data_IF_231845648613
#
_entry.id   IF_231845648613
#
_cell.length_a   1.000
_cell.length_b   1.000
_cell.length_c   1.000
_cell.angle_alpha   90.00
_cell.angle_beta   90.00
_cell.angle_gamma   90.00
#
_symmetry.space_group_name_H-M   'P 1'
#
loop_
_entity.id
_entity.type
_entity.pdbx_description
1 polymer ?
#
# COMPACT_ATOMS: atom_id res chain seq x y z
N UNK A 1 21.12 23.95 20.12
CA UNK A 1 20.92 23.83 18.21
C UNK A 1 19.93 22.89 18.05
N UNK A 2 18.56 22.96 17.84
CA UNK A 2 17.53 22.68 17.60
C UNK A 2 17.64 22.37 15.84
N UNK A 3 18.13 20.77 15.79
CA UNK A 3 18.14 20.58 14.16
C UNK A 3 16.57 20.14 13.66
N UNK A 4 15.49 21.24 13.25
CA UNK A 4 14.35 20.69 12.23
C UNK A 4 14.46 19.96 11.56
N UNK A 5 14.14 18.34 11.70
CA UNK A 5 14.23 18.09 10.66
C UNK A 5 13.25 18.30 9.63
N UNK A 6 13.69 18.38 8.69
CA UNK A 6 13.30 18.67 7.39
C UNK A 6 12.20 17.45 6.84
N UNK A 7 11.16 17.09 7.12
CA UNK A 7 10.20 15.92 6.64
C UNK A 7 10.54 15.89 5.46
N UNK A 8 11.12 14.85 5.51
CA UNK A 8 11.76 14.19 3.89
C UNK A 8 10.09 14.39 3.01
N UNK A 9 9.75 14.85 2.22
CA UNK A 9 8.32 14.54 1.65
C UNK A 9 8.77 13.48 0.95
N UNK A 10 8.18 11.98 1.04
CA UNK A 10 8.33 10.83 0.47
C UNK A 10 7.29 10.98 -1.09
N UNK A 11 6.57 11.84 -1.09
CA UNK A 11 5.49 12.63 -1.94
C UNK A 11 6.71 13.03 -3.15
N UNK A 12 7.96 13.34 -2.80
CA UNK A 12 8.82 13.78 -3.60
C UNK A 12 9.14 12.90 -5.23
N UNK A 13 8.73 11.62 -5.13
CA UNK A 13 8.60 10.85 -6.45
C UNK A 13 7.55 11.00 -7.13
N UNK A 14 6.51 11.55 -7.18
CA UNK A 14 5.44 12.05 -7.40
C UNK A 14 5.33 12.93 -8.33
N UNK A 15 5.88 13.05 -9.73
CA UNK A 15 5.86 14.03 -10.34
C UNK A 15 4.61 14.15 -11.06
N UNK A 16 3.44 13.65 -10.87
CA UNK A 16 1.91 14.21 -11.26
C UNK A 16 1.19 14.25 -10.64
N UNK A 17 1.69 14.16 -9.22
CA UNK A 17 0.39 14.42 -8.21
C UNK A 17 -0.26 13.49 -7.84
N UNK A 18 -0.25 11.90 -8.32
CA UNK A 18 -1.25 10.77 -8.33
C UNK A 18 -0.84 10.24 -7.27
N UNK A 19 0.00 10.38 -6.59
CA UNK A 19 0.46 9.43 -5.05
C UNK A 19 -0.73 10.67 -4.07
N UNK A 20 -0.01 11.81 -4.37
CA UNK A 20 -0.95 13.04 -3.89
C UNK A 20 -2.76 12.38 -3.78
N UNK A 21 -2.96 12.89 -4.94
CA UNK A 21 -4.86 12.74 -4.95
C UNK A 21 -4.85 11.26 -4.12
N UNK A 22 -4.52 9.58 -4.71
CA UNK A 22 -4.81 9.09 -4.22
C UNK A 22 -5.11 8.91 -2.77
N UNK A 23 -3.74 9.51 -2.03
CA UNK A 23 -4.03 9.39 -0.30
C UNK A 23 -5.42 10.46 0.06
N UNK A 24 -5.81 11.73 -0.74
CA UNK A 24 -6.63 12.30 -0.20
C UNK A 24 -8.03 11.65 -0.68
N UNK A 25 -8.22 10.92 -1.77
CA UNK A 25 -9.35 9.77 -1.88
C UNK A 25 -9.60 8.68 -0.98
N UNK A 26 -8.37 7.74 -0.58
CA UNK A 26 -8.26 7.14 0.11
C UNK A 26 -9.11 7.63 1.35
N UNK A 27 -8.26 8.78 2.32
CA UNK A 27 -9.08 9.50 3.64
C UNK A 27 -10.06 9.69 3.80
N UNK A 28 -10.36 10.38 2.49
CA UNK A 28 -12.29 10.71 2.07
C UNK A 28 -13.06 9.71 1.99
N UNK A 29 -12.77 8.20 1.73
CA UNK A 29 -13.34 7.16 1.78
C UNK A 29 -13.64 6.68 2.75
N UNK A 30 -12.70 6.40 3.51
CA UNK A 30 -12.82 5.71 5.18
C UNK A 30 -13.26 6.93 6.01
N UNK A 31 -12.95 8.10 5.90
CA UNK A 31 -13.79 8.97 7.03
C UNK A 31 -15.26 9.48 6.75
N UNK A 32 -15.60 9.06 5.27
CA UNK A 32 -16.96 8.74 4.98
C UNK A 32 -17.92 8.00 5.45
N UNK A 33 -16.95 6.35 5.19
CA UNK A 33 -17.72 5.45 5.82
C UNK A 33 -18.13 5.06 6.73
N UNK A 34 -17.02 4.98 7.49
CA UNK A 34 -16.78 4.62 9.41
C UNK A 34 -17.62 5.84 9.80
N UNK A 35 -17.52 7.06 9.50
CA UNK A 35 -18.15 8.26 10.22
C UNK A 35 -18.03 8.81 12.05
N UNK A 36 -16.84 7.55 12.16
CA UNK A 36 -16.26 8.27 13.81
C UNK A 36 -15.64 9.53 13.84
N UNK A 37 -16.00 10.58 13.27
CA UNK A 37 -15.72 12.43 13.31
C UNK A 37 -14.02 12.49 12.84
N UNK A 38 -13.09 12.47 13.55
CA UNK A 38 -11.82 12.94 13.55
C UNK A 38 -10.83 11.77 14.25
N UNK A 39 -11.39 10.84 14.77
CA UNK A 39 -10.97 9.46 15.32
C UNK A 39 -10.08 9.06 14.31
N UNK A 40 -8.88 9.65 14.30
CA UNK A 40 -8.27 8.66 12.85
C UNK A 40 -7.51 7.18 13.23
N UNK A 41 -7.39 6.88 14.69
CA UNK A 41 -7.11 5.34 15.41
C UNK A 41 -7.90 5.03 14.92
N UNK A 42 -9.25 5.00 15.97
CA UNK A 42 -10.45 4.07 15.49
C UNK A 42 -10.74 4.06 14.10
N UNK A 43 -10.46 4.81 13.07
CA UNK A 43 -11.11 4.52 11.70
C UNK A 43 -9.84 4.12 10.93
N UNK A 44 -8.66 4.12 10.81
CA UNK A 44 -8.05 3.09 10.25
C UNK A 44 -7.96 1.08 11.00
N UNK A 45 -8.29 1.64 12.64
CA UNK A 45 -7.61 0.14 12.86
C UNK A 45 -9.43 -0.52 12.61
N UNK A 46 -10.29 0.23 12.35
CA UNK A 46 -11.99 -0.60 12.28
C UNK A 46 -11.65 -1.08 10.90
N UNK A 47 -11.14 0.19 9.60
CA UNK A 47 -11.02 -0.91 8.38
C UNK A 47 -9.98 -2.02 8.34
N UNK A 48 -8.69 -1.63 8.89
CA UNK A 48 -7.81 -2.77 9.04
C UNK A 48 -8.12 -4.07 9.79
N UNK A 49 -9.03 -3.94 10.93
CA UNK A 49 -9.89 -5.08 10.97
C UNK A 49 -10.76 -5.87 9.96
N UNK A 50 -11.70 -5.28 9.20
CA UNK A 50 -12.46 -5.59 8.18
C UNK A 50 -12.00 -6.40 7.30
N UNK A 51 -10.42 -5.77 7.14
CA UNK A 51 -9.77 -6.20 5.69
C UNK A 51 -9.12 -7.63 6.29
N UNK A 52 -8.70 -7.56 7.60
CA UNK A 52 -7.96 -9.15 8.36
C UNK A 52 -9.07 -9.95 8.32
N UNK A 53 -10.32 -9.78 8.71
CA UNK A 53 -11.40 -10.57 9.23
C UNK A 53 -12.00 -10.92 7.52
N UNK A 54 -11.67 -10.66 6.44
CA UNK A 54 -12.07 -10.23 5.09
C UNK A 54 -13.36 -9.56 4.75
N UNK A 55 -14.02 -9.25 5.70
CA UNK A 55 -15.65 -9.01 5.82
C UNK A 55 -15.81 -7.41 5.86
N UNK A 56 -14.60 -6.77 4.80
CA UNK A 56 -14.96 -5.51 4.04
C UNK A 56 -15.88 -5.46 2.86
N UNK A 57 -17.04 -4.40 2.86
CA UNK A 57 -17.93 -4.03 2.16
C UNK A 57 -17.99 -3.36 0.93
N UNK A 58 -16.73 -4.28 -0.03
CA UNK A 58 -15.55 -3.76 -1.09
C UNK A 58 -16.77 -2.63 -1.93
N UNK A 59 -18.24 -3.23 -2.26
CA UNK A 59 -19.10 -2.40 -2.87
C UNK A 59 -19.57 -0.75 -2.23
N UNK A 60 -19.15 -0.49 -1.33
CA UNK A 60 -19.73 0.61 -0.62
C UNK A 60 -18.29 1.45 -0.08
N UNK A 61 -17.31 0.82 0.59
CA UNK A 61 -16.22 1.57 0.45
C UNK A 61 -15.47 2.49 -0.23
N UNK A 62 -15.09 2.29 -1.47
CA UNK A 62 -14.59 2.81 -2.63
C UNK A 62 -15.39 3.80 -3.03
N UNK A 63 -14.69 5.18 -3.02
CA UNK A 63 -15.66 6.17 -4.40
C UNK A 63 -14.92 5.69 -5.86
N UNK A 64 -15.89 6.37 -6.82
CA UNK A 64 -15.93 6.56 -7.95
C UNK A 64 -14.34 6.91 -8.78
N UNK A 65 -13.74 7.96 -7.70
CA UNK A 65 -12.74 8.61 -7.77
C UNK A 65 -11.39 7.50 -7.38
N UNK A 66 -11.61 7.10 -6.32
CA UNK A 66 -10.44 6.05 -6.17
C UNK A 66 -10.27 4.94 -7.08
N UNK A 67 -11.49 4.54 -7.19
CA UNK A 67 -11.62 3.09 -8.55
C UNK A 67 -10.66 3.57 -9.71
N UNK A 68 -11.46 4.98 -10.13
CA UNK A 68 -10.53 5.83 -11.47
C UNK A 68 -8.73 5.37 -11.11
N UNK A 69 -8.40 5.98 -9.92
CA UNK A 69 -6.92 6.19 -9.49
C UNK A 69 -6.20 5.05 -9.90
N UNK A 70 -7.15 3.62 -9.00
CA UNK A 70 -6.93 2.43 -9.35
C UNK A 70 -6.78 1.82 -10.74
N UNK A 71 -7.04 2.65 -11.50
CA UNK A 71 -6.89 2.23 -13.00
C UNK A 71 -5.85 2.83 -13.68
N UNK A 72 -5.67 3.91 -13.26
CA UNK A 72 -4.72 4.64 -13.73
C UNK A 72 -3.10 4.38 -12.97
N UNK A 73 -3.30 3.92 -11.71
CA UNK A 73 -2.28 3.03 -11.27
C UNK A 73 -2.08 1.62 -12.34
N UNK A 74 -2.31 0.99 -12.85
CA UNK A 74 -2.28 -0.05 -13.63
C UNK A 74 -1.70 0.04 -15.00
N UNK A 75 -2.24 0.97 -15.50
CA UNK A 75 -2.02 1.99 -16.95
C UNK A 75 -0.41 2.62 -16.95
N UNK A 76 0.23 3.05 -15.59
CA UNK A 76 1.49 3.16 -15.20
C UNK A 76 2.41 1.85 -14.49
N UNK A 77 1.24 1.13 -14.08
CA UNK A 77 2.63 -0.28 -13.47
C UNK A 77 3.67 -0.33 -14.53
N UNK A 78 4.33 -0.15 -15.57
CA UNK A 78 5.61 -0.35 -16.10
C UNK A 78 6.16 0.63 -16.57
N UNK A 79 6.15 1.84 -15.43
CA UNK A 79 6.95 2.47 -15.45
C UNK A 79 7.60 2.75 -14.38
N UNK A 80 9.21 2.98 -14.82
CA UNK A 80 9.93 2.73 -13.34
C UNK A 80 10.09 3.64 -12.39
N UNK A 81 9.11 4.70 -12.23
CA UNK A 81 8.43 5.15 -10.83
C UNK A 81 7.56 5.07 -10.19
N UNK A 82 6.93 3.53 -11.12
CA UNK A 82 6.10 2.81 -10.41
C UNK A 82 5.76 2.32 -8.98
N UNK A 83 4.44 2.69 -8.12
CA UNK A 83 4.20 2.32 -6.82
C UNK A 83 4.24 0.28 -7.27
N UNK A 84 3.68 -0.16 -8.31
CA UNK A 84 3.60 -1.25 -8.27
C UNK A 84 4.21 -1.74 -9.44
N UNK A 85 4.89 -3.13 -9.24
CA UNK A 85 5.83 -3.89 -9.62
C UNK A 85 4.84 -5.44 -9.94
N UNK A 86 5.17 -5.98 -11.41
CA UNK A 86 4.45 -7.60 -11.29
C UNK A 86 4.94 -8.73 -10.77
N UNK A 87 4.25 -9.43 -10.15
CA UNK A 87 4.74 -10.34 -9.24
C UNK A 87 5.85 -11.34 -9.71
N UNK A 88 6.09 -11.31 -11.02
CA UNK A 88 6.87 -12.56 -11.96
C UNK A 88 8.00 -11.51 -11.88
N UNK A 89 7.77 -10.18 -11.91
CA UNK A 89 9.92 -9.59 -11.96
C UNK A 89 9.95 -9.65 -10.31
N UNK A 90 9.20 -9.35 -9.45
CA UNK A 90 9.68 -9.56 -7.70
C UNK A 90 10.25 -10.72 -7.57
N UNK A 91 9.28 -11.68 -7.71
CA UNK A 91 10.27 -12.95 -7.52
C UNK A 91 11.51 -13.71 -7.90
N UNK A 92 11.69 -12.55 -9.43
CA UNK A 92 13.10 -13.21 -10.34
C UNK A 92 13.85 -12.34 -9.69
N UNK A 93 13.76 -11.06 -9.21
CA UNK A 93 14.72 -10.18 -8.08
C UNK A 93 15.43 -11.36 -7.64
N UNK A 94 14.64 -12.33 -7.01
CA UNK A 94 15.27 -13.09 -5.91
C UNK A 94 15.57 -14.21 -6.08
N UNK A 95 15.27 -14.64 -7.43
CA UNK A 95 15.66 -16.02 -8.09
C UNK A 95 17.05 -15.80 -8.70
N UNK A 96 17.32 -14.27 -9.14
CA UNK A 96 18.66 -14.08 -9.37
C UNK A 96 20.11 -14.41 -8.16
N UNK A 97 19.52 -15.01 -6.83
CA UNK A 97 20.47 -15.64 -5.75
C UNK A 97 20.19 -16.57 -5.62
N UNK A 98 19.29 -17.46 -6.08
CA UNK A 98 19.11 -18.75 -5.91
C UNK A 98 18.73 -19.65 -7.22
N UNK A 99 19.63 -20.41 -7.77
CA UNK A 99 19.61 -21.07 -8.90
C UNK A 99 18.95 -22.14 -8.99
N UNK A 100 18.05 -21.81 -10.15
CA UNK A 100 16.58 -23.09 -10.86
C UNK A 100 15.52 -23.00 -10.74
N UNK A 101 14.50 -23.62 -11.42
CA UNK A 101 14.63 -23.32 -12.85
C UNK A 101 12.99 -22.89 -13.08
N UNK A 102 12.68 -22.11 -14.03
CA UNK A 102 11.73 -21.10 -14.43
C UNK A 102 9.92 -22.29 -14.64
N UNK A 103 9.26 -21.45 -13.89
CA UNK A 103 8.11 -21.93 -14.20
C UNK A 103 7.01 -21.49 -15.37
N UNK A 104 6.73 -22.42 -15.82
CA UNK A 104 5.72 -21.97 -17.08
C UNK A 104 4.99 -20.42 -17.34
N UNK A 105 4.83 -19.53 -18.30
CA UNK A 105 3.56 -18.62 -18.83
C UNK A 105 2.89 -19.04 -18.58
N UNK A 106 1.88 -18.84 -18.04
CA UNK A 106 0.13 -18.74 -17.63
C UNK A 106 -0.04 -17.58 -18.65
N UNK A 107 -1.21 -17.30 -19.30
CA UNK A 107 -1.30 -16.56 -20.19
C UNK A 107 -3.14 -16.17 -19.46
N UNK A 108 -2.68 -15.76 -17.83
CA UNK A 108 -3.25 -14.48 -16.95
C UNK A 108 -2.90 -13.37 -16.92
N UNK A 109 -3.98 -12.79 -16.97
CA UNK A 109 -3.44 -11.11 -16.68
C UNK A 109 -2.76 -11.28 -15.39
N UNK A 110 -1.26 -10.39 -15.61
CA UNK A 110 -0.07 -10.30 -14.61
C UNK A 110 -1.03 -9.48 -13.36
N UNK A 111 -0.07 -10.46 -12.36
CA UNK A 111 -0.37 -9.48 -10.89
C UNK A 111 0.44 -8.31 -10.27
N UNK A 112 -0.28 -7.30 -10.74
CA UNK A 112 0.79 -6.18 -9.82
C UNK A 112 0.42 -6.43 -8.06
N UNK A 113 1.69 -5.90 -7.46
CA UNK A 113 2.04 -6.00 -6.29
C UNK A 113 2.11 -4.61 -5.71
N UNK A 114 2.57 -4.38 -4.69
CA UNK A 114 3.35 -3.28 -3.99
C UNK A 114 4.77 -3.40 -4.21
N UNK A 115 5.47 -2.10 -4.82
CA UNK A 115 6.72 -2.50 -4.85
C UNK A 115 7.40 -2.22 -3.59
N UNK A 116 7.64 -3.24 -2.63
CA UNK A 116 8.32 -3.04 -1.26
C UNK A 116 10.01 -2.92 -1.27
N UNK A 117 10.60 -3.10 -2.44
CA UNK A 117 11.51 -2.37 -3.08
C UNK A 117 11.75 -1.18 -3.63
N UNK A 118 10.52 -0.53 -3.83
CA UNK A 118 10.83 0.88 -4.85
C UNK A 118 10.77 2.02 -3.88
N UNK A 119 11.54 3.05 -4.54
CA UNK A 119 11.71 4.45 -3.73
C UNK A 119 10.76 4.89 -2.82
N UNK A 120 9.60 4.97 -3.39
CA UNK A 120 8.40 5.59 -2.36
C UNK A 120 8.43 4.61 -1.16
N UNK A 121 7.80 3.67 -0.43
CA UNK A 121 8.49 2.50 0.50
C UNK A 121 9.45 2.57 1.33
N UNK A 122 10.63 2.32 0.82
CA UNK A 122 11.93 2.65 1.26
C UNK A 122 11.94 4.25 1.97
N UNK A 123 11.59 5.09 1.08
CA UNK A 123 11.43 6.52 1.78
C UNK A 123 10.32 6.24 2.68
N UNK A 124 9.44 5.49 3.37
CA UNK A 124 8.48 5.80 3.94
C UNK A 124 8.82 5.06 5.17
N UNK A 125 10.08 3.46 5.11
CA UNK A 125 10.62 3.17 6.03
C UNK A 125 12.04 3.94 6.83
N UNK A 126 12.71 4.53 5.87
CA UNK A 126 13.73 5.50 6.26
C UNK A 126 13.49 6.53 7.05
N UNK A 127 12.19 7.10 7.18
CA UNK A 127 11.94 8.28 7.77
C UNK A 127 10.84 8.21 8.60
N UNK A 128 10.29 6.92 8.88
CA UNK A 128 9.49 6.73 10.31
C UNK A 128 10.16 6.14 11.22
N UNK A 129 9.86 6.27 12.60
CA UNK A 129 10.21 6.40 13.91
C UNK A 129 10.05 4.98 13.97
N UNK A 130 8.81 4.02 13.64
CA UNK A 130 7.94 3.41 14.07
C UNK A 130 9.47 1.99 14.15
N UNK A 131 9.65 1.01 14.79
CA UNK A 131 10.80 0.19 14.56
C UNK A 131 9.82 -1.12 13.82
N UNK A 132 8.48 -1.05 14.99
CA UNK A 132 7.39 -2.17 14.32
C UNK A 132 7.15 -2.06 12.44
N UNK A 133 6.79 -0.22 11.85
CA UNK A 133 6.84 -0.61 10.69
C UNK A 133 7.88 -0.82 9.76
N UNK A 134 9.13 -0.83 10.06
CA UNK A 134 10.34 -0.65 9.46
C UNK A 134 10.45 -2.52 9.66
N UNK A 135 10.44 -3.01 10.27
CA UNK A 135 10.03 -4.96 10.62
C UNK A 135 9.27 -4.76 9.36
N UNK A 136 8.00 -4.47 9.43
CA UNK A 136 6.49 -4.86 8.77
C UNK A 136 7.56 -4.70 7.31
N UNK A 137 7.82 -3.77 6.42
CA UNK A 137 8.58 -3.50 5.69
C UNK A 137 9.26 -4.24 5.01
N UNK A 138 10.82 -4.64 6.09
CA UNK A 138 11.68 -5.27 6.01
C UNK A 138 11.48 -6.94 5.73
N UNK A 139 10.26 -7.35 6.16
CA UNK A 139 10.01 -8.56 5.88
C UNK A 139 9.20 -8.28 4.57
N UNK A 140 8.34 -7.43 4.19
CA UNK A 140 8.25 -7.41 3.14
C UNK A 140 8.78 -7.39 1.70
N UNK A 141 10.07 -7.08 1.57
CA UNK A 141 10.71 -6.53 1.14
C UNK A 141 11.47 -7.80 0.70
N UNK A 142 11.53 -9.14 1.52
CA UNK A 142 12.00 -10.36 1.38
C UNK A 142 11.26 -11.22 0.97
N UNK A 143 9.91 -11.23 1.03
CA UNK A 143 8.68 -11.69 0.72
C UNK A 143 7.41 -11.13 0.15
N UNK A 144 7.72 -10.21 -1.03
CA UNK A 144 6.03 -9.73 -0.88
C UNK A 144 4.60 -10.44 -1.65
N UNK A 145 5.16 -12.10 -1.25
CA UNK A 145 3.87 -12.82 -1.89
C UNK A 145 2.90 -13.18 -0.12
N UNK A 146 2.71 -11.65 0.19
CA UNK A 146 1.70 -11.67 1.29
C UNK A 146 0.31 -11.62 1.18
N UNK A 147 -0.46 -12.24 1.57
CA UNK A 147 -2.01 -11.74 1.46
C UNK A 147 -2.44 -10.39 2.10
N UNK A 148 -2.76 -9.64 1.55
CA UNK A 148 -3.28 -8.01 2.10
C UNK A 148 -3.73 -8.13 3.80
N UNK A 149 -4.77 -9.37 3.84
CA UNK A 149 -5.02 -9.55 5.14
C UNK A 149 -4.44 -9.63 6.18
N UNK A 150 -3.46 -10.63 6.28
CA UNK A 150 -2.22 -10.86 7.03
C UNK A 150 -1.47 -9.14 6.75
N UNK A 151 -0.97 -8.48 6.21
CA UNK A 151 -0.22 -7.30 5.97
C UNK A 151 -0.93 -6.58 7.15
N UNK A 152 -2.52 -6.50 7.00
CA UNK A 152 -3.66 -6.04 7.72
C UNK A 152 -3.48 -5.93 9.23
N UNK A 153 -3.14 -7.32 9.42
CA UNK A 153 -3.20 -7.77 10.94
C UNK A 153 -2.18 -7.34 11.59
N UNK A 154 -0.96 -7.49 10.97
CA UNK A 154 0.36 -6.93 11.58
C UNK A 154 0.32 -5.28 11.96
N UNK A 155 -0.42 -4.78 10.72
CA UNK A 155 -0.57 -2.95 11.15
C UNK A 155 -1.29 -3.04 12.01
N UNK A 156 -2.36 -4.04 12.00
CA UNK A 156 -3.50 -3.51 12.97
C UNK A 156 -2.62 -3.22 14.57
N UNK A 157 -1.80 -3.86 14.87
CA UNK A 157 -0.99 -4.16 16.02
C UNK A 157 -0.06 -3.39 16.46
N UNK A 158 0.34 -2.22 15.49
CA UNK A 158 1.18 -1.24 15.77
C UNK A 158 1.03 -0.16 16.75
N UNK A 159 1.41 0.15 17.69
CA UNK A 159 1.21 0.91 19.09
C UNK A 159 0.48 2.03 18.49
N UNK A 160 -0.16 2.42 19.43
CA UNK A 160 -1.14 4.10 18.74
C UNK A 160 -0.46 5.15 18.93
N UNK A 161 0.76 5.11 19.63
CA UNK A 161 1.59 6.01 19.48
C UNK A 161 2.83 6.17 18.40
N UNK A 162 3.00 5.33 17.61
CA UNK A 162 3.16 5.39 16.45
C UNK A 162 2.37 5.27 14.88
N UNK A 163 1.08 4.32 15.27
CA UNK A 163 0.46 4.78 14.47
C UNK A 163 -0.36 5.52 13.49
N UNK A 164 -0.22 6.97 14.28
CA UNK A 164 -0.76 8.20 13.50
C UNK A 164 0.47 8.83 12.63
N UNK A 165 1.90 7.73 12.31
CA UNK A 165 2.63 8.50 11.39
C UNK A 165 2.12 8.71 10.43
N UNK A 166 3.01 9.37 9.44
CA UNK A 166 2.15 9.97 7.86
C UNK A 166 2.60 8.87 7.36
N UNK A 167 4.09 8.10 7.38
CA UNK A 167 4.66 6.74 6.96
C UNK A 167 3.19 5.55 6.86
N UNK A 168 3.01 5.18 8.07
CA UNK A 168 2.08 4.52 8.37
C UNK A 168 0.64 4.47 7.77
N UNK A 169 0.31 5.17 7.90
CA UNK A 169 -0.98 6.02 6.98
C UNK A 169 -0.74 5.58 5.20
N UNK A 170 -0.07 6.17 4.58
CA UNK A 170 0.38 5.98 3.53
C UNK A 170 0.72 4.54 3.04
N UNK A 171 1.46 3.47 3.81
CA UNK A 171 1.30 2.27 3.87
C UNK A 171 -0.20 1.80 3.78
N UNK A 172 -0.69 1.79 4.59
CA UNK A 172 -2.31 1.81 4.58
C UNK A 172 -2.42 1.84 3.19
N UNK A 173 -2.82 3.20 2.84
CA UNK A 173 -3.73 3.66 1.47
C UNK A 173 -3.43 2.55 0.52
N UNK A 174 -2.11 2.78 0.31
CA UNK A 174 -1.20 1.82 -0.95
C UNK A 174 -0.81 0.69 -0.99
N UNK A 175 -0.31 -0.14 0.34
CA UNK A 175 -0.37 -1.60 -0.14
C UNK A 175 -1.12 -2.35 0.53
N UNK A 176 -2.64 -1.67 1.46
CA UNK A 176 -3.54 -2.28 2.14
C UNK A 176 -4.82 -1.39 0.68
N UNK A 177 -5.44 -0.51 0.81
CA UNK A 177 -6.43 -0.04 0.15
C UNK A 177 -6.49 -0.25 -1.23
N UNK A 178 -5.33 0.13 -1.76
CA UNK A 178 -5.26 0.35 -3.25
C UNK A 178 -4.87 -0.97 -3.87
N UNK A 179 -4.41 -1.61 -2.96
CA UNK A 179 -3.96 -2.99 -3.57
C UNK A 179 -5.39 -4.23 -3.61
N UNK A 180 -6.18 -3.96 -2.87
CA UNK A 180 -7.53 -4.52 -3.02
C UNK A 180 -8.01 -4.05 -4.52
N UNK A 181 -8.38 -2.62 -4.24
CA UNK A 181 -8.83 -1.87 -5.66
C UNK A 181 -8.21 -2.47 -6.58
N UNK A 182 -7.40 -2.36 -7.03
CA UNK A 182 -6.39 -2.97 -8.41
C UNK A 182 -7.23 -4.69 -8.44
N UNK A 183 -7.23 -5.30 -7.60
CA UNK A 183 -7.90 -6.68 -7.87
C UNK A 183 -9.42 -6.74 -8.62
N UNK A 184 -9.88 -5.57 -7.56
CA UNK A 184 -11.86 -5.36 -7.68
C UNK A 184 -12.13 -4.57 -8.49
N UNK A 185 -11.06 -3.70 -9.35
CA UNK A 185 -11.64 -2.78 -9.85
C UNK A 185 -12.59 -2.66 -11.16
N UNK A 186 -12.55 -4.04 -11.36
CA UNK A 186 -13.35 -4.08 -12.86
C UNK A 186 -14.98 -4.73 -12.43
N UNK A 187 -14.65 -4.73 -11.53
CA UNK A 187 -16.09 -5.46 -10.88
C UNK A 187 -16.86 -4.54 -10.94
N UNK A 188 -16.69 -2.95 -10.78
CA UNK A 188 -17.50 -1.28 -10.86
C UNK A 188 -17.22 -1.09 -12.49
N UNK A 189 -18.11 -0.82 -13.20
CA UNK A 189 -18.64 -0.97 -14.32
C UNK A 189 -18.63 0.56 -14.28
#
# INVERSE_FOLDING_TARGET
MTYSQSGYDCLSVDETGIIKKAYDSFENDLFTHYKFGTDSIKTYRTFLAEVASLSLDLRKLPSENSIKLAREFKKIANNKTSLWIKLSEYENQEAVKKSTPTTTKKNGEEILIFNYRGGFIQCLKNTSDSDDFKDIVSTLEEDGNVSTSLISQRVYYIPDKEFCAIEIKNFIAFDIYYSILMVIEKAFK
#
